data_IF_660307125642
#
_entry.id   IF_660307125642
#
_cell.length_a   1.000
_cell.length_b   1.000
_cell.length_c   1.000
_cell.angle_alpha   90.00
_cell.angle_beta   90.00
_cell.angle_gamma   90.00
#
_symmetry.space_group_name_H-M   'P 1'
#
loop_
_entity.id
_entity.type
_entity.pdbx_description
1 polymer ?
#
# COMPACT_ATOMS: atom_id res chain seq x y z
N UNK A 1 -6.94 -1.10 12.76
CA UNK A 1 -5.20 -0.27 12.89
C UNK A 1 -5.28 -0.41 14.33
N UNK A 2 -3.83 -0.54 14.81
CA UNK A 2 -2.82 -0.55 16.00
C UNK A 2 -2.47 0.19 16.39
N UNK A 3 -1.83 1.45 15.38
CA UNK A 3 -0.89 2.53 15.66
C UNK A 3 -1.58 3.17 14.51
N UNK A 4 -1.48 4.44 15.39
CA UNK A 4 -1.67 5.62 14.00
C UNK A 4 -0.09 6.28 13.60
N UNK A 5 -0.62 6.67 12.27
CA UNK A 5 0.81 7.10 11.75
C UNK A 5 1.29 5.97 10.98
N UNK A 6 1.05 4.60 11.22
CA UNK A 6 1.76 3.79 10.44
C UNK A 6 1.08 3.03 9.07
N UNK A 7 1.76 3.14 8.03
CA UNK A 7 0.68 2.70 6.48
C UNK A 7 1.75 1.96 6.21
N UNK A 8 0.63 0.71 5.41
CA UNK A 8 1.35 -0.34 4.16
C UNK A 8 0.86 -0.18 2.56
N UNK A 9 1.93 -0.58 2.05
CA UNK A 9 1.61 -0.73 1.20
C UNK A 9 2.63 -2.30 0.13
N UNK A 10 2.27 -1.98 -1.10
CA UNK A 10 2.85 -3.60 -1.57
C UNK A 10 2.64 -4.75 -0.64
N UNK A 11 3.65 -5.82 -1.05
CA UNK A 11 3.48 -6.86 -0.72
C UNK A 11 2.97 -7.59 0.68
N UNK A 12 3.85 -6.50 1.34
CA UNK A 12 3.15 -6.81 2.70
C UNK A 12 1.94 -7.04 3.39
N UNK A 13 1.01 -6.09 2.76
CA UNK A 13 -0.42 -6.35 2.95
C UNK A 13 -1.03 -7.76 1.89
N UNK A 14 -2.08 -8.35 3.22
CA UNK A 14 -2.39 -9.71 2.90
C UNK A 14 -3.04 -9.48 0.95
N UNK A 15 -2.54 -8.95 0.26
CA UNK A 15 -3.55 -8.48 -1.25
C UNK A 15 -2.34 -9.99 -2.52
N UNK A 16 -3.19 -10.64 -3.18
CA UNK A 16 -2.96 -11.10 -4.16
C UNK A 16 -3.12 -11.48 -5.59
N UNK A 17 -2.70 -11.09 -6.13
CA UNK A 17 -3.36 -10.95 -8.07
C UNK A 17 -3.05 -11.94 -8.67
N UNK A 18 -3.70 -12.27 -9.52
CA UNK A 18 -3.52 -13.28 -10.61
C UNK A 18 -2.16 -13.26 -11.38
N UNK A 19 -1.41 -14.03 -11.91
CA UNK A 19 -0.31 -13.68 -12.91
C UNK A 19 -0.74 -12.57 -13.64
N UNK A 20 -0.01 -11.75 -14.58
CA UNK A 20 -0.66 -10.79 -15.07
C UNK A 20 0.26 -9.61 -15.34
N UNK A 21 0.79 -8.91 -13.99
CA UNK A 21 1.27 -7.76 -13.38
C UNK A 21 0.39 -7.20 -12.47
N UNK A 22 -1.28 -7.73 -12.22
CA UNK A 22 -1.57 -7.21 -10.93
C UNK A 22 -0.75 -6.98 -9.92
N UNK A 23 0.12 -7.89 -8.38
CA UNK A 23 0.90 -7.17 -7.70
C UNK A 23 1.52 -6.20 -8.21
N UNK A 24 2.15 -5.99 -9.30
CA UNK A 24 2.91 -5.00 -9.73
C UNK A 24 1.82 -3.54 -10.01
N UNK A 25 0.69 -3.69 -10.64
CA UNK A 25 0.16 -2.84 -9.98
C UNK A 25 -0.29 -2.31 -8.80
N UNK A 26 -1.07 -3.17 -7.81
CA UNK A 26 -1.09 -2.91 -6.23
C UNK A 26 -0.17 -2.47 -5.46
N UNK A 27 1.55 -2.54 -5.46
CA UNK A 27 2.58 -2.26 -5.39
C UNK A 27 2.70 -0.58 -5.29
N UNK A 28 2.35 -0.13 -6.88
CA UNK A 28 2.55 0.67 -6.94
C UNK A 28 1.26 1.63 -6.69
N UNK A 29 -0.19 1.37 -7.03
CA UNK A 29 -1.02 1.94 -6.77
C UNK A 29 -1.18 2.39 -4.94
N UNK A 30 -0.86 1.13 -4.08
CA UNK A 30 -1.15 1.23 -2.48
C UNK A 30 0.52 1.92 -2.15
N UNK A 31 1.51 1.95 -2.95
CA UNK A 31 2.71 2.98 -2.76
C UNK A 31 2.06 4.33 -2.78
N UNK A 32 1.43 4.57 -3.53
CA UNK A 32 1.08 6.20 -4.03
C UNK A 32 0.33 6.53 -2.77
N UNK A 33 -0.95 5.69 -2.45
CA UNK A 33 -2.26 5.87 -1.71
C UNK A 33 -1.20 6.25 -0.03
N UNK A 34 -0.25 5.17 0.15
CA UNK A 34 -0.24 5.13 1.46
C UNK A 34 1.45 6.34 1.69
N UNK A 35 1.91 6.97 0.67
CA UNK A 35 2.79 7.65 0.88
C UNK A 35 2.01 9.64 0.80
N UNK A 36 0.71 9.38 0.21
CA UNK A 36 0.33 10.53 0.06
C UNK A 36 -0.52 10.63 1.64
N UNK A 37 -1.05 9.29 2.34
CA UNK A 37 -1.62 9.59 3.31
C UNK A 37 -0.49 9.64 4.77
N UNK A 38 0.74 9.26 4.52
CA UNK A 38 2.01 9.74 5.46
C UNK A 38 2.22 11.24 4.92
N UNK A 39 2.21 11.50 4.20
CA UNK A 39 2.72 12.80 3.89
C UNK A 39 1.60 14.20 4.72
N UNK A 40 -0.39 13.59 4.51
CA UNK A 40 -0.88 14.25 5.70
C UNK A 40 -1.20 14.01 6.22
N UNK A 41 -0.44 13.42 7.19
CA UNK A 41 -0.79 12.70 8.40
C UNK A 41 0.41 13.41 9.17
N UNK A 42 -0.24 14.60 10.11
CA UNK A 42 0.36 15.48 11.12
C UNK A 42 0.02 15.00 12.34
#
# INVERSE_FOLDING_TARGET
KITEGLFFAGEVMDIDGISGGYNLQHAWASGRAAGKAAAEYV
#
